data_IF_865857291800
#
_entry.id   IF_865857291800
#
_cell.length_a   1.000
_cell.length_b   1.000
_cell.length_c   1.000
_cell.angle_alpha   90.00
_cell.angle_beta   90.00
_cell.angle_gamma   90.00
#
_symmetry.space_group_name_H-M   'P 1'
#
loop_
_entity.id
_entity.type
_entity.pdbx_description
1 polymer ?
#
# COMPACT_ATOMS: atom_id res chain seq x y z
N UNK A 1 -8.95 44.48 -27.50
CA UNK A 1 -8.46 44.26 -26.71
C UNK A 1 -6.49 43.97 -27.60
N UNK A 2 -5.97 44.28 -27.24
CA UNK A 2 -4.13 44.12 -28.16
C UNK A 2 -3.62 43.24 -27.06
N UNK A 3 -3.81 41.71 -28.39
CA UNK A 3 -2.94 40.72 -27.79
C UNK A 3 -1.53 40.85 -27.70
N UNK A 4 -0.96 40.98 -26.14
CA UNK A 4 0.31 41.04 -25.58
C UNK A 4 1.19 39.72 -26.19
N UNK A 5 1.78 39.92 -27.16
CA UNK A 5 3.04 38.76 -27.12
C UNK A 5 4.03 38.23 -26.16
N UNK A 6 3.75 36.91 -25.80
CA UNK A 6 4.55 36.54 -24.48
C UNK A 6 5.70 35.49 -25.30
N UNK A 7 6.73 35.81 -25.17
CA UNK A 7 7.62 35.04 -25.61
C UNK A 7 8.33 33.93 -24.26
N UNK A 8 8.32 32.73 -24.49
CA UNK A 8 8.82 31.95 -23.89
C UNK A 8 10.23 30.81 -24.32
N UNK A 9 10.71 31.42 -23.41
CA UNK A 9 12.31 30.20 -23.85
C UNK A 9 13.18 29.47 -22.82
N UNK A 10 13.35 27.87 -23.43
CA UNK A 10 13.64 26.80 -22.71
C UNK A 10 14.67 26.70 -22.62
N UNK A 11 15.71 26.75 -21.42
CA UNK A 11 17.32 26.37 -21.66
C UNK A 11 17.47 24.90 -21.23
N UNK A 12 17.68 24.08 -22.14
CA UNK A 12 17.83 22.45 -22.38
C UNK A 12 19.30 22.93 -21.17
N UNK A 13 20.34 23.12 -21.37
CA UNK A 13 21.34 23.34 -20.32
C UNK A 13 21.07 22.86 -18.62
N UNK A 14 20.34 23.53 -18.25
CA UNK A 14 19.55 24.05 -16.61
C UNK A 14 18.35 22.54 -16.67
N UNK A 15 19.32 21.32 -16.00
CA UNK A 15 18.44 20.34 -15.45
C UNK A 15 17.87 20.52 -14.33
N UNK A 16 17.00 20.11 -13.77
CA UNK A 16 15.79 20.24 -12.39
C UNK A 16 15.91 18.98 -11.63
N UNK A 17 14.70 18.03 -10.97
CA UNK A 17 14.33 17.16 -10.73
C UNK A 17 14.02 15.69 -11.65
N UNK A 18 14.54 15.09 -11.46
CA UNK A 18 14.26 13.88 -12.39
C UNK A 18 12.64 12.94 -11.66
N UNK A 19 11.92 13.10 -13.13
CA UNK A 19 10.66 12.67 -13.38
C UNK A 19 10.44 11.59 -13.42
N UNK A 20 10.04 10.33 -11.88
CA UNK A 20 9.98 9.14 -12.03
C UNK A 20 9.36 8.08 -12.47
N UNK A 21 7.68 9.47 -12.27
CA UNK A 21 6.86 9.14 -13.26
C UNK A 21 5.62 9.65 -12.73
N UNK A 22 3.91 9.75 -12.92
CA UNK A 22 2.82 9.50 -12.82
C UNK A 22 2.01 8.29 -12.39
N UNK A 23 1.17 8.60 -11.80
CA UNK A 23 -0.22 7.77 -11.67
C UNK A 23 -1.45 8.13 -10.55
N UNK A 24 -2.07 6.70 -10.04
CA UNK A 24 -3.40 7.17 -9.61
C UNK A 24 -3.07 6.27 -8.48
N UNK A 25 -4.44 5.81 -7.16
CA UNK A 25 -4.23 5.42 -6.25
C UNK A 25 -5.63 4.33 -6.58
N UNK A 26 -5.57 3.35 -6.61
CA UNK A 26 -6.60 1.90 -6.36
C UNK A 26 -7.26 1.57 -4.94
N UNK A 27 -7.69 0.84 -5.02
CA UNK A 27 -8.03 -0.31 -3.62
C UNK A 27 -9.03 -0.96 -3.72
N UNK A 28 -8.92 -2.36 -3.15
CA UNK A 28 -9.04 -3.79 -3.54
C UNK A 28 -11.00 -3.68 -3.03
N UNK A 29 -11.81 -2.95 -2.90
CA UNK A 29 -12.55 -3.27 -1.97
C UNK A 29 -14.11 -4.10 -2.90
N UNK A 30 -13.55 -5.51 -2.51
CA UNK A 30 -14.79 -6.82 -3.05
C UNK A 30 -15.92 -6.68 -2.07
N UNK A 31 -16.47 -6.34 -1.17
CA UNK A 31 -17.41 -6.17 -0.39
C UNK A 31 -18.37 -5.38 -0.83
N UNK A 32 -17.78 -3.93 -1.27
CA UNK A 32 -18.70 -2.84 -1.65
C UNK A 32 -19.72 -3.07 -3.03
N UNK A 33 -18.79 -3.70 -3.93
CA UNK A 33 -19.37 -3.53 -5.29
C UNK A 33 -18.74 -2.67 -6.67
N UNK A 34 -18.12 -1.98 -5.50
CA UNK A 34 -17.12 -0.80 -5.86
C UNK A 34 -15.94 -1.56 -6.30
N UNK A 35 -15.82 -2.48 -7.45
CA UNK A 35 -14.57 -2.40 -7.87
C UNK A 35 -14.33 -1.59 -9.14
N UNK A 36 -14.21 -0.23 -9.33
CA UNK A 36 -14.08 0.35 -9.96
C UNK A 36 -13.41 0.16 -11.21
N UNK A 37 -12.37 -0.60 -10.47
CA UNK A 37 -11.21 -1.37 -11.51
C UNK A 37 -11.95 -2.67 -12.14
N UNK A 38 -13.26 -2.79 -12.40
CA UNK A 38 -13.65 -4.48 -12.86
C UNK A 38 -13.72 -3.90 -14.31
N UNK A 39 -13.86 -2.76 -14.87
CA UNK A 39 -14.52 -2.24 -16.49
C UNK A 39 -13.24 -2.16 -16.77
N UNK A 40 -12.77 -3.15 -17.98
CA UNK A 40 -11.24 -2.86 -18.81
C UNK A 40 -10.93 -1.77 -19.37
N UNK A 41 -12.15 -1.21 -19.42
CA UNK A 41 -12.01 0.57 -19.97
C UNK A 41 -11.52 1.34 -19.11
N UNK A 42 -11.23 1.44 -17.74
CA UNK A 42 -10.62 2.13 -16.87
C UNK A 42 -9.03 1.97 -16.84
N UNK A 43 -8.60 0.71 -17.12
CA UNK A 43 -7.14 0.29 -17.56
C UNK A 43 -6.69 0.49 -18.31
N UNK A 44 -7.53 0.71 -19.86
CA UNK A 44 -6.95 1.00 -20.99
C UNK A 44 -6.62 2.55 -20.89
N UNK A 45 -7.87 3.03 -20.56
CA UNK A 45 -7.44 4.98 -20.36
C UNK A 45 -6.33 5.16 -19.31
N UNK A 46 -6.37 4.54 -17.66
CA UNK A 46 -5.41 4.59 -16.82
C UNK A 46 -3.96 4.22 -17.60
N UNK A 47 -3.95 3.38 -17.63
CA UNK A 47 -2.52 2.54 -18.41
C UNK A 47 -2.01 2.69 -19.83
N UNK A 48 -2.77 2.37 -21.06
CA UNK A 48 -2.59 3.31 -21.94
C UNK A 48 -2.50 3.90 -22.75
N UNK A 49 -3.52 5.01 -22.34
CA UNK A 49 -4.01 6.49 -22.93
C UNK A 49 -3.18 6.93 -21.87
N UNK A 50 -3.21 7.21 -20.63
CA UNK A 50 -2.25 8.13 -19.94
C UNK A 50 -1.34 8.03 -19.77
N UNK A 51 -0.57 6.77 -19.78
CA UNK A 51 0.87 6.09 -19.83
C UNK A 51 1.20 6.11 -18.49
N UNK A 52 0.26 6.09 -17.12
CA UNK A 52 0.59 5.48 -16.13
C UNK A 52 1.84 4.68 -15.88
N UNK A 53 2.60 4.86 -14.77
CA UNK A 53 3.71 4.30 -14.23
C UNK A 53 4.13 3.78 -12.93
N UNK A 54 2.95 4.62 -11.88
CA UNK A 54 3.47 4.03 -10.91
C UNK A 54 1.37 3.75 -10.40
N UNK A 55 1.45 2.93 -9.51
CA UNK A 55 -0.03 2.43 -8.72
C UNK A 55 0.20 2.80 -7.41
N UNK A 56 -0.21 3.52 -6.81
CA UNK A 56 -0.73 3.36 -5.04
C UNK A 56 -1.96 2.89 -4.60
N UNK A 57 -1.35 1.26 -3.94
CA UNK A 57 -2.50 0.59 -3.46
C UNK A 57 -2.58 0.99 -2.41
N UNK A 58 -3.78 0.91 -1.77
CA UNK A 58 -4.41 0.94 -0.62
C UNK A 58 -4.58 -0.36 -0.16
N UNK A 59 -3.68 -0.80 1.01
CA UNK A 59 -4.08 -2.54 1.15
C UNK A 59 -4.86 -2.81 2.55
N UNK A 60 -4.93 -3.84 2.38
CA UNK A 60 -6.25 -4.53 3.34
C UNK A 60 -5.39 -4.99 4.86
N UNK A 61 -4.48 -4.04 5.10
CA UNK A 61 -3.18 -4.92 5.87
C UNK A 61 -3.44 -5.61 7.12
N UNK A 62 -5.04 -4.42 7.97
CA UNK A 62 -5.00 -4.57 9.15
C UNK A 62 -5.59 -6.26 9.24
N UNK A 63 -5.61 -6.77 7.89
CA UNK A 63 -6.43 -8.55 7.71
C UNK A 63 -5.62 -9.20 7.31
N UNK A 64 -3.90 -8.59 6.82
CA UNK A 64 -2.93 -9.64 6.61
C UNK A 64 -2.59 -10.39 8.24
N UNK A 65 -2.24 -10.23 9.46
CA UNK A 65 -2.06 -10.84 10.48
C UNK A 65 -3.24 -10.18 11.58
N UNK A 66 -4.24 -10.81 11.51
CA UNK A 66 -5.40 -10.67 12.41
C UNK A 66 -4.84 -11.04 13.96
N UNK A 67 -4.20 -11.61 13.99
CA UNK A 67 -3.65 -11.70 15.64
C UNK A 67 -1.76 -11.97 15.63
N UNK A 68 -1.07 -11.75 16.49
CA UNK A 68 -0.30 -12.11 16.52
C UNK A 68 0.37 -13.64 16.28
N UNK A 69 1.28 -13.92 15.22
CA UNK A 69 1.74 -15.04 14.71
C UNK A 69 2.24 -16.11 15.51
N UNK A 70 3.38 -15.62 16.13
CA UNK A 70 4.13 -16.51 17.05
C UNK A 70 4.98 -15.91 18.30
N UNK A 71 4.73 -14.51 18.61
CA UNK A 71 5.16 -13.46 19.74
C UNK A 71 7.01 -13.82 19.71
N UNK A 72 7.47 -13.88 17.99
CA UNK A 72 9.09 -13.18 17.68
C UNK A 72 8.71 -12.51 16.45
N UNK A 73 9.66 -11.08 16.73
CA UNK A 73 9.45 -10.41 15.23
C UNK A 73 10.80 -10.78 14.94
N UNK A 74 11.65 -11.82 15.09
CA UNK A 74 12.69 -12.16 14.35
C UNK A 74 12.17 -13.61 13.53
N UNK A 75 11.40 -14.36 13.58
CA UNK A 75 10.52 -15.02 12.77
C UNK A 75 9.50 -15.28 12.26
N UNK A 76 8.88 -15.87 11.22
CA UNK A 76 8.47 -15.76 10.43
C UNK A 76 7.47 -16.92 10.22
N UNK A 77 6.03 -17.22 11.27
CA UNK A 77 5.27 -18.15 11.23
C UNK A 77 4.34 -18.23 9.91
N UNK A 78 5.23 -18.78 8.65
CA UNK A 78 4.73 -18.92 7.06
C UNK A 78 3.31 -19.76 7.11
N UNK A 79 2.52 -20.67 8.02
CA UNK A 79 1.75 -21.71 8.19
C UNK A 79 0.81 -20.70 8.35
N UNK A 80 0.90 -19.92 9.36
CA UNK A 80 -0.49 -18.59 9.32
C UNK A 80 -0.67 -17.99 8.13
N UNK A 81 0.40 -16.69 8.34
CA UNK A 81 0.16 -16.13 6.27
C UNK A 81 -0.55 -17.14 5.10
N UNK A 82 0.34 -18.70 5.24
CA UNK A 82 -0.59 -19.63 3.92
C UNK A 82 -1.83 -19.52 4.49
N UNK A 83 -2.35 -19.63 5.89
CA UNK A 83 -3.77 -20.22 6.13
C UNK A 83 -4.88 -18.86 5.41
N UNK A 84 -4.39 -17.31 5.27
CA UNK A 84 -4.80 -15.96 5.21
C UNK A 84 -5.29 -16.52 3.39
N UNK A 85 -4.15 -17.06 2.30
CA UNK A 85 -5.16 -17.58 1.13
C UNK A 85 -5.69 -18.91 0.96
N UNK A 86 -6.14 -19.98 2.41
CA UNK A 86 -6.76 -20.44 2.34
C UNK A 86 -8.26 -20.60 3.43
N UNK A 87 -8.08 -19.45 3.54
CA UNK A 87 -9.42 -19.03 4.68
C UNK A 87 -10.38 -18.53 3.54
N UNK A 88 -11.90 -18.30 3.80
CA UNK A 88 -13.35 -18.22 3.32
C UNK A 88 -13.61 -16.91 3.93
N UNK A 89 -13.30 -16.61 5.22
CA UNK A 89 -13.81 -15.56 6.06
C UNK A 89 -13.68 -13.87 5.25
N UNK A 90 -14.27 -12.90 5.72
CA UNK A 90 -14.15 -11.84 5.15
C UNK A 90 -12.39 -11.03 4.78
N UNK A 91 -11.75 -11.27 6.23
CA UNK A 91 -10.61 -10.88 6.28
C UNK A 91 -9.65 -11.97 5.18
N UNK A 92 -10.06 -12.91 5.12
CA UNK A 92 -9.16 -13.74 4.05
C UNK A 92 -9.75 -12.94 3.17
N UNK A 93 -10.77 -13.31 2.51
CA UNK A 93 -11.14 -12.46 1.24
C UNK A 93 -10.37 -11.47 0.89
N UNK A 94 -10.36 -10.07 1.59
CA UNK A 94 -10.02 -8.72 1.89
C UNK A 94 -8.39 -8.72 1.21
N UNK A 95 -7.54 -9.54 1.98
CA UNK A 95 -5.94 -9.91 1.61
C UNK A 95 -5.76 -10.73 0.43
N UNK A 96 -6.36 -11.44 0.16
CA UNK A 96 -6.84 -12.38 -1.50
C UNK A 96 -7.05 -11.72 -2.47
N UNK A 97 -7.47 -10.53 -2.21
CA UNK A 97 -7.88 -9.22 -3.01
C UNK A 97 -7.31 -8.46 -3.73
N UNK A 98 -6.33 -8.23 -2.64
CA UNK A 98 -4.98 -6.88 -2.45
C UNK A 98 -4.19 -7.25 -3.28
N UNK A 99 -3.73 -9.21 -3.34
CA UNK A 99 -2.87 -9.87 -3.96
C UNK A 99 -3.13 -9.73 -5.47
N UNK A 100 -4.55 -10.44 -5.74
CA UNK A 100 -5.15 -10.79 -6.94
C UNK A 100 -5.03 -9.15 -7.62
N UNK A 101 -5.52 -7.77 -7.34
CA UNK A 101 -5.49 -6.61 -7.78
C UNK A 101 -3.96 -6.41 -8.36
N UNK A 102 -3.33 -6.22 -7.37
CA UNK A 102 -1.51 -5.60 -7.41
C UNK A 102 -1.16 -6.91 -8.52
N UNK A 103 -1.57 -8.09 -8.66
CA UNK A 103 -1.10 -9.70 -9.85
C UNK A 103 -2.10 -8.67 -11.33
N UNK A 104 -2.78 -8.31 -10.83
CA UNK A 104 -3.59 -7.97 -12.72
C UNK A 104 -2.51 -6.61 -13.17
N UNK A 105 -2.20 -5.55 -12.18
CA UNK A 105 -2.05 -4.12 -12.14
C UNK A 105 -0.27 -4.66 -12.98
N UNK A 106 0.73 -5.82 -12.47
CA UNK A 106 1.93 -6.13 -12.56
C UNK A 106 2.05 -7.10 -13.71
N UNK A 107 1.31 -7.91 -14.17
CA UNK A 107 1.04 -8.90 -15.16
C UNK A 107 0.77 -7.71 -16.48
N UNK A 108 -0.39 -7.38 -16.27
CA UNK A 108 -0.84 -6.76 -17.50
C UNK A 108 -0.44 -5.25 -17.90
N UNK A 109 0.23 -4.47 -17.13
CA UNK A 109 0.32 -3.20 -17.76
C UNK A 109 1.87 -2.62 -17.08
N UNK A 110 2.69 -3.74 -16.13
CA UNK A 110 4.06 -3.55 -15.80
C UNK A 110 4.74 -2.46 -15.11
N UNK A 111 3.49 -1.79 -14.04
CA UNK A 111 3.86 -0.79 -13.84
C UNK A 111 4.20 -0.84 -12.19
N UNK A 112 4.64 0.21 -11.47
CA UNK A 112 5.63 0.19 -10.21
C UNK A 112 4.38 -0.03 -9.41
N UNK A 113 4.58 -0.54 -8.46
CA UNK A 113 3.55 -0.62 -7.51
C UNK A 113 4.39 0.04 -5.68
N UNK A 114 3.38 1.08 -5.37
CA UNK A 114 3.14 1.71 -4.11
C UNK A 114 2.26 1.07 -3.00
N UNK A 115 2.60 0.39 -2.33
CA UNK A 115 1.75 0.12 -1.06
C UNK A 115 1.79 0.69 -0.43
N UNK A 116 -0.12 1.33 0.52
CA UNK A 116 0.08 2.15 1.30
C UNK A 116 -0.77 1.51 2.53
N UNK A 117 0.01 1.47 3.53
CA UNK A 117 -0.89 1.30 4.90
C UNK A 117 -1.33 1.85 5.55
N UNK A 118 -2.58 1.82 5.79
CA UNK A 118 -3.38 2.81 6.16
C UNK A 118 -3.81 2.24 7.62
N UNK A 119 -3.89 0.94 8.37
CA UNK A 119 -3.99 0.45 9.11
C UNK A 119 -3.84 -0.38 10.05
N UNK A 120 -3.15 -0.85 11.19
CA UNK A 120 -2.71 -2.11 11.66
C UNK A 120 -3.97 -3.17 12.22
N UNK A 121 -3.82 -4.58 12.84
CA UNK A 121 -4.80 -5.03 13.77
C UNK A 121 -4.91 -4.84 15.14
N UNK A 122 -5.82 -4.70 16.01
CA UNK A 122 -6.25 -4.54 16.87
C UNK A 122 -5.09 -4.97 17.89
N UNK A 123 -4.36 -5.83 18.18
CA UNK A 123 -3.79 -6.30 19.00
C UNK A 123 -2.13 -5.36 18.74
N UNK A 124 -1.71 -4.77 17.37
CA UNK A 124 -0.88 -3.74 17.57
C UNK A 124 -0.69 -2.49 18.40
N UNK A 125 -1.80 -1.97 18.60
CA UNK A 125 -2.36 -0.54 18.82
C UNK A 125 -2.68 -0.38 20.25
N UNK A 126 -3.06 1.01 20.99
CA UNK A 126 -2.76 1.33 22.35
C UNK A 126 -4.25 1.15 22.69
N UNK A 127 -5.46 1.13 21.98
CA UNK A 127 -6.87 1.61 21.66
C UNK A 127 -7.10 0.68 20.82
N UNK A 128 -7.50 -0.26 21.00
CA UNK A 128 -8.81 -1.28 19.90
C UNK A 128 -9.72 -0.90 19.97
N UNK A 129 -10.37 -0.13 20.63
CA UNK A 129 -11.97 0.34 20.46
C UNK A 129 -11.80 1.54 19.47
N UNK A 130 -10.97 2.44 19.42
CA UNK A 130 -11.01 3.42 18.63
C UNK A 130 -10.92 2.17 16.81
N UNK A 131 -11.75 3.39 15.71
CA UNK A 131 -11.78 2.69 14.48
C UNK A 131 -10.48 3.87 13.39
N UNK A 132 -10.60 4.86 14.25
CA UNK A 132 -9.58 6.05 13.45
C UNK A 132 -8.61 6.99 14.63
N UNK A 133 -7.45 7.74 14.03
CA UNK A 133 -6.12 8.26 15.01
C UNK A 133 -6.17 7.49 15.87
N UNK A 134 -5.64 5.69 15.59
CA UNK A 134 -5.36 5.08 16.28
C UNK A 134 -3.55 5.19 16.49
N UNK A 135 -3.32 4.57 17.39
CA UNK A 135 -1.51 4.59 17.93
C UNK A 135 -0.59 2.86 17.73
N UNK A 136 0.27 3.10 17.13
CA UNK A 136 1.03 1.92 17.25
C UNK A 136 1.51 1.91 18.45
N UNK A 137 1.39 0.92 19.16
CA UNK A 137 2.44 0.68 20.55
C UNK A 137 4.04 0.56 20.08
N UNK A 138 4.24 1.65 20.76
CA UNK A 138 6.20 1.51 20.68
C UNK A 138 6.46 -0.17 20.78
N UNK A 139 6.21 -0.82 21.57
CA UNK A 139 6.83 -2.10 21.62
C UNK A 139 6.45 -2.95 20.69
N UNK A 140 5.35 -2.76 19.35
CA UNK A 140 5.05 -3.55 18.56
C UNK A 140 5.89 -3.44 17.54
N UNK A 141 6.64 -2.10 17.79
CA UNK A 141 7.53 -1.72 16.25
C UNK A 141 8.04 -2.63 15.48
N UNK A 142 9.17 -3.32 16.24
CA UNK A 142 9.14 -5.13 16.21
C UNK A 142 8.40 -6.08 15.38
N UNK A 143 7.05 -6.61 15.93
CA UNK A 143 6.41 -7.08 15.42
C UNK A 143 5.28 -6.22 13.85
N UNK A 144 5.72 -5.45 13.80
CA UNK A 144 5.08 -4.73 12.55
C UNK A 144 6.09 -4.50 11.80
N UNK A 145 7.18 -4.58 12.10
CA UNK A 145 8.54 -4.82 10.83
C UNK A 145 8.36 -6.08 9.94
N UNK A 146 8.06 -7.00 11.15
CA UNK A 146 8.11 -8.16 10.54
C UNK A 146 6.74 -9.05 9.84
N UNK A 147 5.83 -8.04 10.40
CA UNK A 147 4.24 -8.53 9.51
C UNK A 147 4.82 -7.79 8.04
N UNK A 148 4.91 -6.70 8.00
CA UNK A 148 5.67 -6.12 6.51
C UNK A 148 6.70 -6.35 6.15
N UNK A 149 7.49 -6.63 6.77
CA UNK A 149 8.16 -7.89 5.54
C UNK A 149 7.72 -9.14 5.22
N UNK A 150 7.29 -9.61 6.19
CA UNK A 150 6.29 -11.29 5.65
C UNK A 150 5.21 -10.64 4.70
N UNK A 151 4.92 -9.54 4.46
CA UNK A 151 3.69 -9.51 3.40
C UNK A 151 4.61 -8.87 1.96
N UNK A 152 5.99 -8.60 1.99
CA UNK A 152 6.51 -8.06 0.54
C UNK A 152 7.36 -9.55 0.22
N UNK A 153 7.69 -10.24 1.22
CA UNK A 153 8.60 -10.87 0.86
C UNK A 153 7.15 -12.41 0.33
N UNK A 154 5.69 -12.13 1.01
CA UNK A 154 4.83 -13.12 0.90
C UNK A 154 4.60 -12.82 -0.87
N UNK A 155 4.54 -11.40 -0.68
CA UNK A 155 4.01 -10.87 -2.33
C UNK A 155 5.36 -11.01 -3.48
N UNK A 156 6.72 -11.32 -2.97
CA UNK A 156 7.92 -11.47 -3.81
C UNK A 156 7.92 -13.02 -4.15
N UNK A 157 7.84 -13.61 -3.43
CA UNK A 157 8.15 -14.95 -3.16
C UNK A 157 6.78 -15.89 -3.54
N UNK A 158 5.71 -15.95 -3.44
CA UNK A 158 4.52 -16.18 -4.05
C UNK A 158 3.64 -15.98 -4.90
N UNK A 159 4.00 -14.44 -4.82
CA UNK A 159 2.69 -14.29 -6.40
C UNK A 159 3.79 -12.94 -7.79
N UNK A 160 4.96 -13.17 -7.13
CA UNK A 160 5.83 -12.49 -8.15
C UNK A 160 5.62 -11.12 -8.46
N UNK A 161 5.48 -10.43 -7.11
CA UNK A 161 5.45 -9.24 -6.98
C UNK A 161 6.30 -8.42 -6.12
N UNK A 162 6.69 -7.50 -6.90
CA UNK A 162 7.56 -6.44 -6.70
C UNK A 162 7.28 -5.42 -6.39
N UNK A 163 7.08 -5.02 -5.16
CA UNK A 163 6.98 -3.63 -4.40
C UNK A 163 8.13 -2.64 -4.13
N UNK A 164 8.42 -1.53 -4.85
CA UNK A 164 9.58 -1.09 -4.51
C UNK A 164 9.65 -0.10 -3.51
N UNK A 165 8.03 0.44 -3.55
CA UNK A 165 7.59 1.60 -2.31
C UNK A 165 6.55 1.16 -1.19
N UNK A 166 7.21 1.19 -0.26
CA UNK A 166 6.02 1.12 0.92
C UNK A 166 5.62 2.51 1.93
N UNK A 167 4.83 2.64 1.68
CA UNK A 167 3.90 3.84 3.02
C UNK A 167 3.60 3.37 3.87
N UNK A 168 4.53 3.26 5.19
CA UNK A 168 4.04 2.59 6.45
C UNK A 168 3.11 3.15 7.19
N UNK A 169 2.84 4.98 6.93
CA UNK A 169 1.25 5.53 7.48
C UNK A 169 0.83 6.40 6.50
N UNK A 170 -0.24 6.38 6.09
CA UNK A 170 -1.19 7.42 5.57
C UNK A 170 -2.19 8.49 6.67
N UNK A 171 -1.24 10.04 5.95
CA UNK A 171 -1.71 11.22 6.66
C UNK A 171 -1.59 10.62 7.96
N UNK A 172 -0.10 10.38 8.46
CA UNK A 172 -0.21 10.27 10.20
C UNK A 172 -0.10 11.55 10.77
N UNK A 173 -0.54 12.46 10.62
CA UNK A 173 -1.15 13.42 11.50
C UNK A 173 -2.96 13.72 11.64
N UNK A 174 -3.55 12.59 11.07
CA UNK A 174 -4.85 12.86 11.69
C UNK A 174 -6.15 11.63 10.38
N UNK A 175 -5.61 10.42 10.50
CA UNK A 175 -6.82 10.15 9.70
C UNK A 175 -6.80 8.48 10.41
N UNK A 176 -6.22 7.46 10.36
CA UNK A 176 -6.67 5.99 10.79
C UNK A 176 -5.24 5.58 12.19
N UNK A 177 -4.26 6.28 11.30
CA UNK A 177 -2.58 5.67 12.13
C UNK A 177 -2.30 6.80 12.53
N UNK A 178 -2.06 7.81 13.60
CA UNK A 178 -1.36 8.86 14.26
C UNK A 178 0.45 8.25 14.68
N UNK A 179 0.90 9.60 14.18
CA UNK A 179 2.46 9.29 14.60
C UNK A 179 2.63 11.18 15.16
N UNK A 180 3.58 10.87 15.71
CA UNK A 180 4.71 12.27 16.01
C UNK A 180 5.67 11.72 15.09
N UNK A 181 6.74 12.94 15.02
CA UNK A 181 7.69 12.75 13.83
C UNK A 181 8.48 12.16 14.99
N UNK A 182 8.80 11.85 15.97
CA UNK A 182 10.01 11.21 17.19
C UNK A 182 9.18 9.73 16.30
N UNK A 183 7.90 9.23 17.03
CA UNK A 183 7.32 7.70 16.81
C UNK A 183 7.60 7.51 15.38
N UNK A 184 7.99 8.09 14.39
CA UNK A 184 7.39 7.83 12.82
C UNK A 184 8.99 7.17 12.59
N UNK A 185 9.85 8.49 13.42
CA UNK A 185 11.20 8.27 12.95
C UNK A 185 11.80 6.87 13.65
N UNK A 186 11.10 6.48 14.86
CA UNK A 186 11.92 5.58 15.32
C UNK A 186 11.45 4.36 14.86
N UNK A 187 10.02 4.32 14.45
CA UNK A 187 9.36 2.87 13.72
C UNK A 187 10.13 2.47 12.59
N UNK A 188 10.71 4.00 11.86
CA UNK A 188 11.72 3.51 10.24
C UNK A 188 13.21 2.82 10.65
N UNK A 189 13.60 2.48 12.00
CA UNK A 189 15.07 2.29 12.13
C UNK A 189 15.02 0.82 12.58
#
# INVERSE_FOLDING_TARGET
MVAQNIEVIIDGEKAYQTIRGWGGNTYSWVLQGWNGWTNPAVYDLAFKQLGTTHVRMVTEFEHWELQNDDNDPNHFNWDYFASRFKGNDLSSLLVQSDFNMMGRIVQEYKDELIVGIWNVPNWMVADSTKKDHRRLLPEMYPEFAESVAAYLLWARDHRGLHIPYIIIANEPDGTQLEYTPQELRDLIK
#
